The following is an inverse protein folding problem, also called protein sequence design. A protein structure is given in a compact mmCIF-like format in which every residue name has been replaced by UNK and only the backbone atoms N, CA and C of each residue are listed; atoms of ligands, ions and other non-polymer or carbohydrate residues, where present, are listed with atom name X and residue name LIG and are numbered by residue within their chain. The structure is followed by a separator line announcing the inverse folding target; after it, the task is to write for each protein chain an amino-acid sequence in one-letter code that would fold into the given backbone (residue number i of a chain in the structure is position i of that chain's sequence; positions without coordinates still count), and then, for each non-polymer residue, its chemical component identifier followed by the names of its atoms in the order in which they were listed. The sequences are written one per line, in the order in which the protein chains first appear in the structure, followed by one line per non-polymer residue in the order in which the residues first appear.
data_IF_779251549078
#
_entry.id   IF_779251549078
#
_cell.length_a   1.000
_cell.length_b   1.000
_cell.length_c   1.000
_cell.angle_alpha   90.00
_cell.angle_beta   90.00
_cell.angle_gamma   90.00
#
_symmetry.space_group_name_H-M   'P 1'
#
loop_
_entity.id
_entity.type
_entity.pdbx_description
1 polymer ?
#
# COMPACT_ATOMS: atom_id res chain seq x y z
N UNK A 1 -4.65 28.30 22.42
CA UNK A 1 -6.07 28.90 21.96
C UNK A 1 -5.35 27.88 20.43
N UNK A 2 -5.89 26.65 20.38
CA UNK A 2 -6.11 25.89 19.05
C UNK A 2 -7.07 27.09 17.83
N UNK A 3 -6.34 27.64 16.52
CA UNK A 3 -6.94 28.28 15.78
C UNK A 3 -8.09 27.12 15.11
N UNK A 4 -9.21 27.60 15.07
CA UNK A 4 -10.05 26.83 13.89
C UNK A 4 -9.58 26.34 12.37
N UNK A 5 -8.36 27.26 11.95
CA UNK A 5 -8.18 27.31 10.57
C UNK A 5 -6.72 26.11 10.96
N UNK A 6 -6.23 25.91 11.61
CA UNK A 6 -5.10 24.86 12.19
C UNK A 6 -5.85 23.84 12.21
N UNK A 7 -6.91 23.45 13.14
CA UNK A 7 -7.73 22.20 12.98
C UNK A 7 -8.02 21.73 11.00
N UNK A 8 -8.86 22.99 10.41
CA UNK A 8 -9.11 22.74 9.32
C UNK A 8 -7.71 22.80 8.25
N UNK A 9 -7.16 23.09 8.69
CA UNK A 9 -5.76 22.44 7.93
C UNK A 9 -5.22 21.09 8.08
N UNK A 10 -5.80 20.35 9.38
CA UNK A 10 -5.07 19.02 9.96
C UNK A 10 -6.30 18.55 9.14
N UNK A 11 -7.51 18.82 8.95
CA UNK A 11 -8.39 17.70 8.47
C UNK A 11 -8.09 17.46 6.77
N UNK A 12 -7.22 18.88 5.70
CA UNK A 12 -7.39 18.69 4.57
C UNK A 12 -6.40 17.73 4.55
N UNK A 13 -5.28 17.73 5.01
CA UNK A 13 -3.75 17.40 5.07
C UNK A 13 -4.04 16.18 5.66
N UNK A 14 -5.05 15.18 6.12
CA UNK A 14 -5.37 14.33 6.95
C UNK A 14 -6.14 13.39 5.81
N UNK A 15 -7.13 14.41 4.98
CA UNK A 15 -7.65 13.56 4.08
C UNK A 15 -6.74 13.16 2.62
N UNK A 16 -5.70 14.18 2.64
CA UNK A 16 -4.98 13.96 1.36
C UNK A 16 -3.88 13.15 1.59
N UNK A 17 -3.62 12.83 2.83
CA UNK A 17 -2.55 11.48 3.57
C UNK A 17 -3.21 10.30 3.26
N UNK A 18 -4.81 10.24 4.10
CA UNK A 18 -5.61 9.33 3.85
C UNK A 18 -6.15 8.52 2.77
N UNK A 19 -5.72 9.39 1.57
CA UNK A 19 -6.13 9.13 -0.25
C UNK A 19 -4.79 8.23 -0.15
N UNK A 20 -3.46 8.46 0.07
CA UNK A 20 -2.31 7.75 -0.05
C UNK A 20 -2.05 6.33 0.71
N UNK A 21 -2.95 6.17 1.73
CA UNK A 21 -2.92 5.23 2.67
C UNK A 21 -4.16 4.22 2.16
N UNK A 22 -4.95 5.36 1.40
CA UNK A 22 -5.81 3.53 0.96
C UNK A 22 -5.19 2.92 -0.29
N UNK A 23 -4.31 3.92 -0.86
CA UNK A 23 -3.70 3.38 -2.46
C UNK A 23 -2.64 2.31 -1.73
N UNK A 24 -2.31 2.77 -0.63
CA UNK A 24 -0.75 1.67 -0.07
C UNK A 24 -1.57 0.50 0.48
N UNK A 25 -3.01 0.93 1.34
CA UNK A 25 -4.13 -0.95 1.59
C UNK A 25 -4.48 -1.42 0.97
N UNK A 26 -5.01 -0.70 -0.28
CA UNK A 26 -5.81 -1.55 -1.68
C UNK A 26 -5.42 -2.78 -1.89
N UNK A 27 -4.34 -3.05 -1.90
CA UNK A 27 -3.46 -4.42 -2.21
C UNK A 27 -3.53 -5.53 -1.46
N UNK A 28 -3.15 -4.86 -0.23
CA UNK A 28 -3.11 -5.73 1.26
C UNK A 28 -4.73 -6.18 0.90
N UNK A 29 -5.58 -4.92 1.36
CA UNK A 29 -7.06 -5.85 0.97
C UNK A 29 -7.59 -6.54 0.10
N UNK A 30 -6.78 -6.98 -1.10
CA UNK A 30 -7.05 -7.72 -2.17
C UNK A 30 -6.31 -9.03 -1.34
N UNK A 31 -4.93 -8.80 -0.77
CA UNK A 31 -4.20 -10.49 -0.61
C UNK A 31 -4.77 -10.79 0.61
N UNK A 32 -4.97 -9.73 1.55
CA UNK A 32 -5.46 -10.59 2.58
C UNK A 32 -6.91 -10.43 3.19
N UNK A 33 -7.59 -9.96 2.28
CA UNK A 33 -9.37 -9.71 2.22
C UNK A 33 -9.89 -10.54 1.67
N UNK A 34 -9.28 -11.07 -0.15
CA UNK A 34 -10.19 -11.79 -0.86
C UNK A 34 -9.55 -12.70 -0.77
N UNK A 35 -8.09 -13.18 -0.43
CA UNK A 35 -7.42 -13.91 -1.44
C UNK A 35 -7.29 -15.15 0.02
N UNK A 36 -7.09 -14.36 1.06
CA UNK A 36 -6.86 -15.19 2.55
C UNK A 36 -5.22 -15.74 2.36
N UNK A 37 -4.51 -15.00 2.17
CA UNK A 37 -3.56 -15.04 1.62
C UNK A 37 -2.45 -13.84 3.12
N UNK A 38 -2.32 -14.30 4.05
CA UNK A 38 -1.41 -13.28 4.77
C UNK A 38 -0.07 -12.42 4.94
N UNK A 39 -0.27 -11.80 3.47
CA UNK A 39 0.55 -10.73 3.04
C UNK A 39 1.40 -9.44 4.31
N UNK A 40 2.36 -10.35 5.20
CA UNK A 40 2.77 -9.12 6.21
C UNK A 40 3.87 -8.60 5.40
N UNK A 41 4.49 -8.63 4.19
CA UNK A 41 5.88 -8.55 3.50
C UNK A 41 5.36 -7.13 2.24
N UNK A 42 3.74 -7.28 2.50
CA UNK A 42 3.23 -6.29 1.79
C UNK A 42 3.54 -4.66 2.14
N UNK A 43 3.96 -3.96 3.08
CA UNK A 43 5.00 -2.81 3.28
C UNK A 43 6.17 -3.01 2.95
N UNK A 44 7.32 -4.40 3.32
CA UNK A 44 8.25 -4.35 2.64
C UNK A 44 8.78 -4.25 0.89
N UNK A 45 7.48 -4.67 0.14
CA UNK A 45 7.54 -4.67 -0.68
C UNK A 45 7.24 -3.29 -1.86
N UNK A 46 6.39 -2.64 -0.41
CA UNK A 46 6.11 -0.70 -0.93
C UNK A 46 7.42 -0.19 -0.65
N UNK A 47 8.33 -0.36 0.21
CA UNK A 47 9.49 0.30 0.28
C UNK A 47 10.18 0.12 -0.88
N UNK A 48 10.71 -1.72 -1.07
CA UNK A 48 11.33 -1.71 -2.53
C UNK A 48 10.63 -1.28 -3.85
N UNK A 49 9.79 -0.85 -3.73
CA UNK A 49 9.59 -0.02 -4.99
C UNK A 49 9.77 1.51 -4.85
N UNK A 50 9.88 2.23 -4.02
CA UNK A 50 10.15 3.63 -3.43
C UNK A 50 11.98 3.32 -3.73
N UNK A 51 12.27 2.12 -3.16
CA UNK A 51 13.93 2.68 -3.41
C UNK A 51 13.99 2.06 -5.33
N UNK A 52 13.18 1.21 -6.10
CA UNK A 52 13.68 1.17 -7.18
C UNK A 52 13.16 2.53 -8.30
N UNK A 53 12.02 3.34 -7.53
CA UNK A 53 12.06 4.49 -7.83
C UNK A 53 12.81 5.43 -7.62
N UNK A 54 13.92 5.41 -6.79
CA UNK A 54 14.71 5.66 -6.20
C UNK A 54 15.97 5.93 -7.42
N UNK A 55 16.16 4.60 -7.56
CA UNK A 55 17.53 4.21 -8.74
C UNK A 55 16.94 5.11 -9.96
N UNK A 56 16.54 4.81 -10.25
CA UNK A 56 15.54 5.32 -11.83
C UNK A 56 15.34 6.66 -11.66
N UNK A 57 15.07 7.83 -10.47
CA UNK A 57 15.23 8.85 -10.96
C UNK A 57 16.66 9.73 -10.52
N UNK A 58 17.40 8.73 -9.95
CA UNK A 58 18.44 9.31 -9.67
C UNK A 58 19.46 8.38 -10.76
N UNK A 59 19.44 7.81 -11.19
CA UNK A 59 20.16 7.30 -12.30
C UNK A 59 20.28 8.15 -14.06
N UNK A 60 18.87 8.07 -14.22
CA UNK A 60 18.39 8.07 -15.03
C UNK A 60 17.53 9.68 -15.63
N UNK A 61 17.50 10.00 -14.55
CA UNK A 61 16.61 11.52 -14.29
C UNK A 61 15.01 11.27 -14.51
N UNK A 62 14.57 10.15 -13.90
CA UNK A 62 12.97 9.97 -14.74
C UNK A 62 12.44 10.62 -13.72
N UNK A 63 11.33 11.05 -13.65
CA UNK A 63 10.09 11.64 -12.94
C UNK A 63 9.22 10.31 -12.09
N UNK A 64 9.46 10.50 -11.04
CA UNK A 64 9.06 9.50 -9.70
C UNK A 64 8.07 8.47 -10.28
N UNK A 65 6.95 9.14 -10.74
CA UNK A 65 5.47 9.08 -11.02
C UNK A 65 5.99 7.73 -12.21
N UNK A 66 6.27 8.10 -13.54
CA UNK A 66 6.97 7.46 -14.71
C UNK A 66 7.64 5.99 -14.00
N UNK A 67 9.05 6.49 -13.52
CA UNK A 67 9.49 5.60 -13.11
C UNK A 67 8.37 4.58 -12.00
N UNK A 68 7.59 4.58 -11.05
CA UNK A 68 6.70 4.44 -10.70
C UNK A 68 5.70 3.01 -11.35
N UNK A 69 5.05 3.72 -12.64
CA UNK A 69 4.27 3.28 -13.62
C UNK A 69 5.58 1.89 -14.36
N UNK A 70 6.62 2.07 -14.40
CA UNK A 70 7.66 1.63 -15.61
C UNK A 70 7.89 0.26 -14.40
N UNK A 71 7.74 0.34 -12.96
CA UNK A 71 8.24 -0.97 -12.51
C UNK A 71 7.11 -1.89 -12.33
N UNK A 72 6.17 -1.14 -11.99
CA UNK A 72 4.82 -1.76 -12.12
C UNK A 72 4.42 -3.28 -12.76
N UNK A 73 5.30 -3.14 -13.83
CA UNK A 73 5.37 -4.90 -14.24
C UNK A 73 5.75 -5.69 -14.10
N UNK A 74 7.02 -5.31 -13.44
CA UNK A 74 8.47 -5.75 -12.73
C UNK A 74 7.65 -6.37 -10.98
N UNK A 75 7.04 -6.03 -10.34
CA UNK A 75 6.22 -6.25 -9.20
C UNK A 75 4.86 -6.84 -9.38
N UNK A 76 3.93 -6.43 -10.80
CA UNK A 76 3.38 -7.95 -11.10
C UNK A 76 4.06 -9.09 -10.94
N UNK A 77 5.36 -9.51 -11.55
CA UNK A 77 5.64 -10.85 -11.85
C UNK A 77 6.17 -11.17 -10.19
N UNK A 78 7.13 -10.20 -9.84
CA UNK A 78 7.10 -10.39 -8.43
C UNK A 78 6.06 -11.05 -7.54
N UNK A 79 5.30 -10.20 -7.33
CA UNK A 79 3.94 -11.52 -7.03
C UNK A 79 3.10 -12.22 -7.58
N UNK A 80 3.58 -12.52 -8.39
CA UNK A 80 3.01 -13.98 -9.44
C UNK A 80 3.80 -14.88 -8.79
N UNK A 81 5.55 -14.64 -8.91
CA UNK A 81 6.23 -15.71 -7.95
C UNK A 81 6.44 -15.95 -6.86
N UNK A 82 6.27 -14.70 -5.85
CA UNK A 82 6.10 -14.61 -4.30
C UNK A 82 4.34 -15.59 -4.01
N UNK A 83 3.52 -14.95 -5.01
CA UNK A 83 2.60 -16.37 -4.40
C UNK A 83 2.69 -18.05 -4.64
N UNK A 84 3.48 -17.78 -5.73
CA UNK A 84 3.32 -19.51 -6.48
C UNK A 84 4.29 -20.39 -5.79
N UNK A 85 5.28 -19.76 -5.07
CA UNK A 85 6.10 -19.88 -3.94
C UNK A 85 5.52 -20.45 -2.58
N UNK A 86 4.69 -19.63 -1.67
CA UNK A 86 3.75 -19.87 -1.09
C UNK A 86 3.09 -20.64 -1.54
N UNK A 87 1.90 -20.88 -2.45
CA UNK A 87 1.27 -22.11 -2.76
C UNK A 87 2.00 -23.21 -3.09
N UNK A 88 2.93 -23.64 -3.54
CA UNK A 88 3.26 -24.66 -4.01
C UNK A 88 4.33 -25.44 -2.03
N UNK A 89 4.42 -24.05 -1.41
CA UNK A 89 5.26 -24.82 -0.65
C UNK A 89 4.28 -24.63 1.10
N UNK A 90 3.16 -24.35 0.64
CA UNK A 90 2.54 -24.24 2.12
C UNK A 90 1.11 -24.36 2.19
N UNK A 91 0.33 -23.69 1.48
CA UNK A 91 -1.11 -23.69 0.82
C UNK A 91 -1.16 -24.84 0.31
N UNK A 92 -1.07 -25.83 -0.75
CA UNK A 92 -0.91 -26.62 -0.92
C UNK A 92 -0.97 -28.32 -0.15
N UNK A 93 -0.79 -27.94 1.17
CA UNK A 93 -0.14 -28.73 1.86
C UNK A 93 -0.92 -29.02 2.80
N UNK A 94 -2.07 -28.09 3.47
CA UNK A 94 -3.25 -28.40 4.18
C UNK A 94 -2.93 -27.34 5.09
N UNK A 95 -4.16 -27.51 6.39
CA UNK A 95 -4.53 -26.49 7.58
C UNK A 95 -3.75 -25.99 8.22
N UNK A 96 -2.40 -25.85 8.19
CA UNK A 96 -1.62 -24.71 9.08
C UNK A 96 -0.82 -23.99 8.21
N UNK A 97 -1.48 -23.72 6.71
CA UNK A 97 -0.88 -22.83 5.82
C UNK A 97 -0.99 -21.29 6.22
N UNK A 98 -1.83 -20.75 6.94
CA UNK A 98 -2.15 -19.13 7.44
C UNK A 98 -0.97 -18.77 8.30
N UNK A 99 -0.71 -20.06 8.95
CA UNK A 99 0.43 -19.56 10.38
C UNK A 99 1.81 -19.71 9.62
N UNK A 100 2.11 -20.57 9.09
CA UNK A 100 3.26 -21.01 8.67
C UNK A 100 3.03 -19.62 6.73
N UNK A 101 2.40 -19.07 6.93
CA UNK A 101 2.31 -18.35 5.78
C UNK A 101 2.46 -16.90 5.96
N UNK A 102 2.66 -16.47 7.68
CA UNK A 102 2.78 -15.60 7.94
C UNK A 102 4.57 -15.52 8.28
N UNK A 103 4.92 -16.57 8.63
CA UNK A 103 6.75 -16.58 9.15
C UNK A 103 7.24 -16.50 7.41
N UNK A 104 6.46 -16.75 6.37
CA UNK A 104 7.41 -16.78 5.32
C UNK A 104 7.33 -15.45 4.93
N UNK A 105 6.08 -14.85 5.09
CA UNK A 105 5.95 -13.61 4.49
C UNK A 105 7.26 -12.58 5.36
N UNK A 106 6.88 -12.77 6.85
CA UNK A 106 7.83 -12.17 7.70
C UNK A 106 9.16 -12.34 7.36
N UNK A 107 9.72 -13.26 6.93
CA UNK A 107 11.17 -13.82 6.39
C UNK A 107 11.21 -13.62 4.92
N UNK A 108 10.35 -13.07 3.97
CA UNK A 108 10.39 -12.44 2.75
C UNK A 108 11.01 -10.71 2.84
N UNK A 109 10.11 -10.26 4.09
CA UNK A 109 9.94 -8.83 4.39
C UNK A 109 11.74 -8.34 4.60
N UNK A 110 12.24 -9.27 5.71
CA UNK A 110 13.55 -9.12 6.44
C UNK A 110 14.57 -9.36 5.16
N UNK A 111 14.28 -10.39 3.91
CA UNK A 111 15.67 -10.30 3.10
C UNK A 111 15.35 -9.20 2.04
N UNK A 112 14.22 -8.97 2.31
CA UNK A 112 13.99 -7.48 1.11
C UNK A 112 14.52 -6.11 1.97
N UNK A 113 14.20 -6.24 3.35
CA UNK A 113 15.41 -5.07 4.20
C UNK A 113 16.45 -5.52 4.36
N UNK A 114 17.35 -6.49 4.35
CA UNK A 114 18.69 -6.91 4.11
C UNK A 114 19.06 -6.30 3.04
N UNK A 115 18.55 -6.53 1.52
CA UNK A 115 18.83 -6.20 0.61
C UNK A 115 18.97 -4.73 0.09
N UNK A 116 17.91 -4.43 0.61
CA UNK A 116 17.75 -2.65 0.25
C UNK A 116 18.95 -1.88 1.37
N UNK A 117 19.35 -2.36 2.74
CA UNK A 117 20.27 -2.20 3.32
C UNK A 117 21.61 -2.17 2.73
N UNK A 118 22.29 -3.38 2.30
CA UNK A 118 23.30 -3.83 1.33
C UNK A 118 23.51 -3.04 0.01
N UNK A 119 22.69 -3.11 -0.41
CA UNK A 119 22.96 -1.87 -1.73
C UNK A 119 22.73 -0.23 -1.66
N UNK A 120 22.14 0.28 -1.17
CA UNK A 120 21.36 1.30 -0.75
C UNK A 120 22.04 1.92 1.20
N UNK A 121 22.75 1.30 1.74
CA UNK A 121 22.88 1.86 3.24
C UNK A 121 21.83 2.06 3.69
N UNK A 122 21.57 2.58 5.09
CA UNK A 122 20.94 2.65 5.61
C UNK A 122 19.88 4.46 5.63
N UNK A 123 20.59 5.50 5.14
CA UNK A 123 20.50 6.47 5.33
C UNK A 123 19.08 7.09 4.42
N UNK A 124 18.43 7.81 5.01
CA UNK A 124 17.57 8.07 4.12
C UNK A 124 17.26 8.89 2.91
N UNK A 125 16.52 8.14 1.52
CA UNK A 125 16.30 8.65 0.25
C UNK A 125 15.55 9.36 -0.03
N UNK A 126 15.87 10.29 -0.90
CA UNK A 126 14.60 11.14 -1.17
C UNK A 126 14.85 11.14 -2.83
N UNK A 127 13.51 11.75 -3.53
CA UNK A 127 13.56 12.00 -5.12
C UNK A 127 13.42 13.56 -5.38
N UNK A 128 13.76 13.85 -6.23
CA UNK A 128 13.19 14.98 -7.11
C UNK A 128 12.64 15.07 -8.20
N UNK A 129 11.59 16.28 -8.12
CA UNK A 129 10.78 16.37 -9.38
C UNK A 129 10.33 17.73 -9.00
N UNK A 130 9.93 18.25 -10.01
CA UNK A 130 9.04 19.74 -10.45
C UNK A 130 8.12 20.17 -9.56
N UNK A 131 7.35 19.19 -8.97
CA UNK A 131 6.42 19.64 -7.96
C UNK A 131 6.81 19.48 -6.59
N UNK A 132 7.85 18.69 -6.67
CA UNK A 132 8.35 18.57 -5.04
C UNK A 132 9.01 20.15 -4.31
N UNK A 133 8.76 20.22 -3.15
CA UNK A 133 9.33 21.39 -2.54
C UNK A 133 8.23 23.03 -2.85
N UNK A 134 7.32 22.81 -3.68
CA UNK A 134 6.17 23.73 -3.86
C UNK A 134 4.91 23.47 -3.09
N UNK A 135 4.60 24.82 -2.74
CA UNK A 135 3.55 24.60 -1.59
C UNK A 135 2.12 25.63 -2.38
N UNK A 136 1.07 24.97 -2.31
CA UNK A 136 -0.19 26.03 -2.47
C UNK A 136 -0.37 26.72 -1.28
N UNK A 137 -1.00 28.04 -1.63
CA UNK A 137 -1.33 29.20 -0.47
C UNK A 137 -2.72 29.72 0.13
N UNK A 138 -3.50 28.53 0.19
CA UNK A 138 -4.89 29.16 0.24
C UNK A 138 -5.06 29.21 1.48
N UNK A 139 -5.70 30.88 1.98
CA UNK A 139 -5.28 32.21 2.87
C UNK A 139 -3.89 31.78 3.74
N UNK A 140 -4.35 31.12 5.02
CA UNK A 140 -3.36 31.33 6.16
C UNK A 140 -2.53 29.60 5.58
N UNK A 141 -3.44 28.73 5.26
CA UNK A 141 -2.81 27.56 4.88
C UNK A 141 -2.04 27.01 4.02
N UNK A 142 -0.92 25.87 4.26
CA UNK A 142 0.19 25.92 3.21
C UNK A 142 0.01 24.86 2.77
N UNK A 143 -0.79 24.35 1.42
CA UNK A 143 -0.65 22.69 1.28
C UNK A 143 0.28 22.24 0.53
N UNK A 144 0.98 21.90 0.64
CA UNK A 144 2.32 21.01 -0.21
C UNK A 144 2.33 20.61 -1.68
N UNK A 145 2.38 20.62 -2.87
CA UNK A 145 2.31 20.28 -3.76
C UNK A 145 2.46 18.65 -4.49
N UNK A 146 3.26 18.17 -3.55
CA UNK A 146 3.21 17.10 -3.47
C UNK A 146 2.39 15.97 -3.01
N UNK A 147 1.59 16.65 -2.20
CA UNK A 147 0.70 15.63 -1.30
C UNK A 147 -0.81 16.25 -2.63
N UNK A 148 -0.81 17.22 -3.13
CA UNK A 148 -1.98 17.21 -4.38
C UNK A 148 -1.95 15.98 -5.25
N UNK A 149 -0.74 16.24 -5.81
CA UNK A 149 -0.04 15.54 -6.79
C UNK A 149 -0.79 13.69 -6.20
N UNK A 150 0.31 13.39 -5.16
CA UNK A 150 -0.20 12.05 -4.29
C UNK A 150 -1.33 11.53 -4.33
N UNK A 151 -2.33 12.86 -3.45
CA UNK A 151 -4.07 12.45 -3.75
C UNK A 151 -4.18 11.99 -4.69
N UNK A 152 -4.19 12.62 -5.92
CA UNK A 152 -5.02 12.99 -7.07
C UNK A 152 -4.46 10.94 -8.01
N UNK A 153 -3.56 10.95 -7.98
CA UNK A 153 -3.21 9.37 -8.33
C UNK A 153 -3.22 9.01 -7.40
N UNK A 154 -3.11 8.63 -5.68
CA UNK A 154 -3.75 7.15 -5.03
C UNK A 154 -5.29 7.40 -5.15
N UNK A 155 -5.69 8.05 -5.55
CA UNK A 155 -7.60 8.66 -5.73
C UNK A 155 -7.68 7.63 -7.11
N UNK A 156 -6.85 7.79 -8.02
CA UNK A 156 -7.53 7.32 -9.19
C UNK A 156 -6.71 5.79 -9.37
N UNK A 157 -5.54 5.18 -8.79
CA UNK A 157 -5.26 4.01 -8.70
C UNK A 157 -6.42 3.31 -7.90
N UNK A 158 -6.77 3.73 -6.51
CA UNK A 158 -7.58 3.23 -6.10
C UNK A 158 -9.40 3.03 -6.62
N UNK A 159 -9.68 4.05 -7.02
CA UNK A 159 -11.00 4.14 -8.26
C UNK A 159 -10.39 3.00 -9.00
N UNK A 160 -9.64 3.06 -9.72
CA UNK A 160 -9.58 2.29 -10.89
C UNK A 160 -9.29 0.24 -11.14
N UNK A 161 -8.45 0.32 -9.65
CA UNK A 161 -8.37 -1.38 -8.79
C UNK A 161 -9.83 -1.31 -8.43
N UNK A 162 -10.76 -0.51 -7.68
CA UNK A 162 -12.42 -0.99 -7.78
C UNK A 162 -12.90 -1.16 -8.51
N UNK A 163 -12.93 -0.13 -10.02
CA UNK A 163 -13.52 -0.12 -11.22
C UNK A 163 -13.33 -2.35 -11.85
N UNK A 164 -11.52 -2.06 -11.75
CA UNK A 164 -11.37 -3.15 -12.55
C UNK A 164 -12.02 -4.48 -11.60
N UNK A 165 -11.76 -4.86 -10.87
CA UNK A 165 -12.84 -5.82 -9.62
C UNK A 165 -13.68 -5.80 -9.61
N UNK A 166 -14.56 -4.66 -9.93
CA UNK A 166 -16.14 -4.84 -10.44
C UNK A 166 -16.91 -4.60 -11.80
N UNK A 167 -15.76 -4.70 -12.81
CA UNK A 167 -16.52 -4.35 -14.01
C UNK A 167 -16.10 -5.75 -15.04
N UNK A 168 -14.53 -5.90 -14.24
CA UNK A 168 -13.89 -7.29 -15.28
C UNK A 168 -14.63 -8.53 -14.92
N UNK A 169 -14.33 -9.45 -15.99
CA UNK A 169 -14.41 -10.86 -15.91
C UNK A 169 -13.43 -11.47 -14.64
N UNK A 170 -11.94 -10.96 -14.65
CA UNK A 170 -11.13 -11.25 -13.94
C UNK A 170 -11.40 -10.76 -12.51
N UNK A 171 -11.87 -9.77 -12.38
CA UNK A 171 -12.40 -9.38 -11.12
C UNK A 171 -13.75 -9.97 -10.44
N UNK A 172 -14.56 -10.02 -11.21
CA UNK A 172 -15.52 -10.99 -10.53
C UNK A 172 -14.86 -12.85 -10.34
N UNK A 173 -14.52 -12.96 -11.26
CA UNK A 173 -13.85 -14.74 -10.87
C UNK A 173 -12.44 -14.23 -9.37
N UNK A 174 -12.17 -13.31 -8.89
CA UNK A 174 -11.51 -13.08 -8.07
C UNK A 174 -12.28 -12.95 -6.60
N UNK A 175 -13.71 -11.96 -6.85
CA UNK A 175 -14.42 -11.85 -5.92
C UNK A 175 -15.28 -13.70 -5.83
N UNK A 176 -15.30 -14.25 -6.61
CA UNK A 176 -16.31 -15.83 -6.59
C UNK A 176 -15.06 -16.90 -5.74
N UNK A 177 -13.78 -16.49 -6.37
CA UNK A 177 -12.77 -17.14 -5.36
C UNK A 177 -12.38 -17.23 -3.76
N UNK A 178 -13.06 -15.63 -3.58
CA UNK A 178 -13.18 -15.28 -2.07
C UNK A 178 -14.34 -15.60 -1.42
N UNK A 179 -15.47 -16.52 -2.34
CA UNK A 179 -16.72 -16.74 -1.36
C UNK A 179 -16.57 -18.37 -1.63
N UNK A 180 -16.19 -18.92 -2.32
CA UNK A 180 -16.53 -20.46 -2.95
C UNK A 180 -15.53 -20.91 -3.65
N UNK A 181 -14.27 -21.61 -3.07
CA UNK A 181 -13.02 -22.07 -4.20
C UNK A 181 -13.94 -23.31 -4.93
N UNK A 182 -14.33 -23.96 -4.04
CA UNK A 182 -15.06 -25.90 -4.34
C UNK A 182 -15.83 -25.34 -6.17
N UNK A 183 -17.40 -24.45 -5.66
CA UNK A 183 -18.18 -24.11 -6.46
C UNK A 183 -17.36 -23.42 -8.07
N UNK A 184 -16.32 -22.85 -7.69
CA UNK A 184 -15.20 -22.55 -9.07
C UNK A 184 -14.68 -23.60 -9.74
N UNK A 185 -14.66 -24.18 -8.87
CA UNK A 185 -13.59 -25.47 -9.42
C UNK A 185 -14.53 -26.45 -10.08
N UNK A 186 -16.18 -26.56 -9.70
CA UNK A 186 -16.91 -27.44 -10.39
C UNK A 186 -17.38 -26.79 -12.03
N UNK A 187 -17.53 -25.44 -11.47
CA UNK A 187 -17.49 -24.48 -12.73
C UNK A 187 -16.52 -24.56 -13.78
N UNK A 188 -15.37 -25.61 -13.90
CA UNK A 188 -14.18 -25.40 -14.92
C UNK A 188 -13.18 -24.39 -14.56
N UNK A 189 -13.24 -23.63 -13.53
CA UNK A 189 -12.33 -22.14 -13.41
C UNK A 189 -10.99 -23.06 -12.59
N UNK A 190 -9.79 -22.41 -12.75
CA UNK A 190 -8.98 -22.51 -11.76
C UNK A 190 -8.67 -21.47 -10.66
N UNK A 191 -9.17 -21.88 -9.27
CA UNK A 191 -9.18 -21.00 -8.13
C UNK A 191 -7.43 -20.65 -7.88
N UNK A 192 -6.53 -21.57 -8.39
CA UNK A 192 -5.45 -21.56 -8.07
C UNK A 192 -4.04 -19.88 -8.97
N UNK A 193 -5.01 -19.87 -10.07
CA UNK A 193 -4.79 -19.10 -10.82
C UNK A 193 -5.30 -17.89 -10.73
N UNK A 194 -6.03 -17.94 -10.39
CA UNK A 194 -7.38 -16.71 -10.28
C UNK A 194 -6.41 -15.77 -8.75
N UNK A 195 -6.10 -16.49 -7.99
CA UNK A 195 -5.48 -16.24 -6.77
C UNK A 195 -4.19 -15.68 -6.90
N UNK A 196 -3.35 -16.29 -8.38
CA UNK A 196 -1.92 -16.26 -8.43
C UNK A 196 -1.92 -14.53 -9.18
N UNK A 197 -2.59 -14.57 -9.93
CA UNK A 197 -3.20 -13.67 -10.89
C UNK A 197 -3.62 -11.98 -9.69
N UNK A 198 -4.45 -12.19 -9.04
CA UNK A 198 -4.94 -11.29 -7.56
C UNK A 198 -4.08 -10.85 -6.71
N UNK A 199 -2.98 -11.77 -6.70
CA UNK A 199 -1.90 -11.61 -5.76
C UNK A 199 -0.87 -10.83 -6.68
N UNK A 200 -0.71 -11.09 -7.86
CA UNK A 200 0.40 -10.25 -8.75
C UNK A 200 -0.37 -8.64 -8.68
N UNK A 201 -1.83 -8.45 -9.08
CA UNK A 201 -2.35 -6.88 -9.03
C UNK A 201 -2.06 -6.43 -7.90
N UNK A 202 -2.39 -7.14 -6.70
CA UNK A 202 -2.11 -6.68 -5.83
C UNK A 202 -1.11 -6.06 -5.30
N UNK A 203 0.53 -6.62 -5.76
CA UNK A 203 1.73 -6.38 -5.63
C UNK A 203 2.18 -5.21 -6.45
N UNK A 204 1.45 -5.53 -8.06
CA UNK A 204 2.10 -4.43 -9.42
C UNK A 204 1.72 -2.79 -8.43
N UNK A 205 0.25 -2.77 -7.64
CA UNK A 205 0.15 -1.76 -7.16
C UNK A 205 1.08 -0.87 -6.60
N UNK A 206 1.35 -1.98 -5.69
CA UNK A 206 3.12 -1.32 -5.01
C UNK A 206 4.25 -0.36 -5.88
N UNK A 207 3.83 -0.64 -7.04
CA UNK A 207 5.18 0.19 -7.55
C UNK A 207 4.29 1.76 -7.97
N UNK A 208 3.28 1.52 -7.67
CA UNK A 208 2.72 3.56 -7.99
C UNK A 208 2.79 4.07 -6.50
N UNK A 209 2.25 2.45 -5.25
CA UNK A 209 2.75 3.35 -4.19
C UNK A 209 3.47 3.90 -3.73
N UNK A 210 4.45 2.92 -4.44
CA UNK A 210 6.23 3.18 -3.79
C UNK A 210 6.71 4.82 -4.64
N UNK A 211 5.83 4.85 -5.45
CA UNK A 211 6.52 6.22 -6.16
C UNK A 211 5.83 7.34 -4.97
N UNK A 212 4.63 7.22 -4.44
CA UNK A 212 3.66 8.05 -3.70
C UNK A 212 4.19 7.84 -2.48
N UNK A 213 4.99 7.19 -1.63
CA UNK A 213 5.04 7.39 -0.39
C UNK A 213 6.79 7.95 -0.43
N UNK A 214 7.75 7.69 -1.52
CA UNK A 214 9.17 8.54 -1.38
C UNK A 214 8.85 10.14 -2.02
N UNK A 215 7.62 10.57 -2.65
CA UNK A 215 7.13 11.54 -2.94
C UNK A 215 6.67 12.15 -1.90
N UNK A 216 6.26 11.54 -0.75
CA UNK A 216 5.42 12.30 0.25
C UNK A 216 6.07 12.50 1.15
N UNK A 217 7.14 11.60 1.51
CA UNK A 217 8.65 11.22 2.46
C UNK A 217 9.40 10.80 2.14
N UNK A 218 10.73 11.31 2.63
CA UNK A 218 11.67 10.68 2.64
C UNK A 218 11.66 9.22 2.95
N UNK A 219 12.59 8.11 2.17
CA UNK A 219 12.73 6.63 2.38
C UNK A 219 13.66 6.13 3.51
N UNK A 220 13.24 5.05 4.50
CA UNK A 220 14.67 4.56 4.79
C UNK A 220 14.07 3.09 4.79
N UNK A 221 15.36 1.94 4.82
CA UNK A 221 15.32 0.73 4.58
C UNK A 221 14.14 0.27 5.48
N UNK A 222 13.68 0.24 7.02
CA UNK A 222 13.36 -0.02 7.69
C UNK A 222 12.14 0.54 8.20
N UNK A 223 11.43 1.74 7.20
CA UNK A 223 10.30 2.28 7.10
C UNK A 223 8.78 1.70 6.72
N UNK A 224 9.01 0.05 6.31
CA UNK A 224 8.01 -0.68 6.36
C UNK A 224 7.17 -1.31 8.05
N UNK A 225 7.87 -1.28 8.61
CA UNK A 225 7.71 -1.46 10.12
C UNK A 225 6.69 -0.50 10.66
N UNK A 226 6.67 0.78 10.10
CA UNK A 226 5.83 1.73 10.26
C UNK A 226 4.35 1.73 9.49
N UNK A 227 5.05 0.98 8.04
CA UNK A 227 3.42 0.75 7.78
C UNK A 227 2.83 -0.19 8.03
N UNK A 228 2.88 -1.54 8.44
CA UNK A 228 2.53 -3.11 9.24
C UNK A 228 1.56 -1.98 9.65
N UNK A 229 1.47 -1.43 11.29
CA UNK A 229 0.68 -1.18 11.71
C UNK A 229 -0.73 -0.37 11.00
N UNK A 230 -0.33 0.66 10.42
CA UNK A 230 -1.25 1.66 9.48
C UNK A 230 -1.66 0.81 7.91
N UNK A 231 -2.11 -0.02 7.63
CA UNK A 231 -1.72 -0.85 6.72
C UNK A 231 -2.97 -1.88 6.68
N UNK A 232 -2.51 -2.31 8.20
CA UNK A 232 -3.43 -3.55 8.74
C UNK A 232 -4.75 -2.69 9.81
N UNK A 233 -4.27 -2.08 10.05
CA UNK A 233 -5.26 -0.56 10.44
C UNK A 233 -6.36 -0.48 9.80
N UNK A 234 -6.23 0.11 8.68
CA UNK A 234 -6.99 0.42 7.16
C UNK A 234 -8.14 -0.95 6.95
N UNK A 235 -7.33 -2.04 6.78
CA UNK A 235 -7.79 -3.25 5.95
C UNK A 235 -8.76 -4.00 7.04
N UNK A 236 -8.39 -3.77 8.39
CA UNK A 236 -9.33 -4.77 9.56
C UNK A 236 -10.41 -3.07 9.54
N UNK A 237 -10.13 -2.07 9.83
CA UNK A 237 -11.39 -1.23 10.07
C UNK A 237 -12.05 -1.23 8.84
N UNK A 238 -12.23 -1.67 7.32
CA UNK A 238 -12.69 -1.64 6.08
C UNK A 238 -13.80 -2.77 5.98
N UNK A 239 -13.29 -3.67 7.14
CA UNK A 239 -13.81 -4.65 6.50
C UNK A 239 -12.66 -5.87 5.24
N UNK A 240 -12.41 -7.04 5.51
CA UNK A 240 -11.63 -7.51 4.83
C UNK A 240 -12.40 -7.78 2.98
N UNK A 241 -11.43 -6.96 2.58
CA UNK A 241 -12.26 -7.34 1.38
C UNK A 241 -13.13 -6.40 1.03
N UNK A 242 -13.28 -5.03 1.10
CA UNK A 242 -14.29 -3.85 1.13
C UNK A 242 -13.40 -2.96 0.10
N UNK A 243 -13.36 -2.71 -0.82
CA UNK A 243 -12.19 -1.35 -1.78
C UNK A 243 -12.92 -0.45 -1.48
N UNK A 244 -14.59 -0.20 -1.51
CA UNK A 244 -14.96 1.45 -0.48
C UNK A 244 -14.62 1.67 0.80
N UNK A 245 -15.09 0.58 1.74
CA UNK A 245 -14.50 0.77 3.02
C UNK A 245 -13.02 0.97 3.04
N UNK A 246 -11.73 0.39 2.58
CA UNK A 246 -10.32 1.13 2.66
C UNK A 246 -10.01 1.69 2.36
N UNK A 247 -11.02 2.69 1.25
CA UNK A 247 -10.76 3.94 0.88
C UNK A 247 -11.25 5.14 2.53
N UNK A 248 -12.57 4.86 2.79
CA UNK A 248 -12.97 5.34 3.69
C UNK A 248 -11.87 5.27 5.59
N UNK A 249 -12.08 4.17 5.84
CA UNK A 249 -11.19 3.75 6.88
C UNK A 249 -9.64 4.15 7.08
N UNK A 250 -8.75 4.62 5.39
CA UNK A 250 -7.82 4.81 4.79
C UNK A 250 -7.97 6.55 4.98
N UNK A 251 -9.30 7.12 5.19
CA UNK A 251 -9.34 8.57 5.25
C UNK A 251 -9.35 9.23 6.70
N UNK A 252 -10.02 7.80 7.43
CA UNK A 252 -10.35 8.44 8.63
C UNK A 252 -8.78 8.11 9.78
N UNK A 253 -8.59 7.37 8.81
CA UNK A 253 -7.46 7.16 9.71
C UNK A 253 -5.69 8.65 9.42
N UNK A 254 -5.79 8.52 8.25
CA UNK A 254 -5.13 10.35 7.67
C UNK A 254 -5.71 11.28 8.51
N UNK A 255 -6.86 11.03 8.55
CA UNK A 255 -7.40 12.58 9.68
C UNK A 255 -7.14 12.46 11.08
N UNK A 256 -7.17 11.16 11.98
CA UNK A 256 -7.16 10.84 12.93
C UNK A 256 -5.47 11.17 13.21
N UNK A 257 -4.80 10.77 12.24
CA UNK A 257 -3.01 10.80 12.31
C UNK A 257 -2.67 12.26 12.43
N UNK A 258 -3.07 13.19 10.79
CA UNK A 258 -3.20 14.37 10.70
C UNK A 258 -3.33 15.23 12.39
N UNK A 259 -4.67 14.77 12.66
CA UNK A 259 -5.26 16.05 13.77
C UNK A 259 -3.94 15.44 15.03
N UNK A 260 -4.14 14.28 15.32
CA UNK A 260 -3.07 14.27 16.73
C UNK A 260 -1.55 14.70 16.11
N UNK A 261 -1.02 14.54 15.15
CA UNK A 261 -0.17 14.99 15.04
C UNK A 261 -0.04 16.62 14.81
N UNK A 262 -0.52 17.42 15.10
CA UNK A 262 -0.63 18.87 14.90
C UNK A 262 -1.30 19.39 16.64
N UNK A 263 -1.86 17.88 17.40
CA UNK A 263 -1.82 19.05 18.48
C UNK A 263 -0.98 18.46 19.27
N UNK A 264 -0.64 16.69 19.35
CA UNK A 264 0.65 16.08 20.16
C UNK A 264 1.70 15.55 19.92
N UNK A 265 1.68 16.43 18.52
CA UNK A 265 3.39 16.00 17.97
C UNK A 265 3.49 14.43 17.42
N UNK A 266 4.30 14.06 16.41
CA UNK A 266 4.82 13.50 15.68
C UNK A 266 5.31 12.32 16.38
N UNK A 267 5.10 12.06 17.43
CA UNK A 267 5.78 11.00 17.91
C UNK A 267 4.67 9.77 18.40
N UNK A 268 3.27 10.52 18.58
CA UNK A 268 1.76 9.91 18.95
C UNK A 268 1.13 9.68 17.70
N UNK A 269 1.33 9.95 16.68
CA UNK A 269 0.90 9.72 15.18
C UNK A 269 0.84 8.37 15.07
N UNK A 270 1.75 7.22 15.37
CA UNK A 270 2.08 5.77 15.16
C UNK A 270 1.19 5.00 15.87
N UNK A 271 0.65 5.43 16.94
CA UNK A 271 -0.10 5.43 18.27
C UNK A 271 -1.65 5.10 17.69
N UNK A 272 -2.33 5.95 16.77
CA UNK A 272 -3.32 6.23 16.48
C UNK A 272 -4.09 4.92 15.98
N UNK A 273 -2.87 4.21 14.81
CA UNK A 273 -3.16 3.13 14.54
C UNK A 273 -3.35 1.89 14.67
N UNK A 274 -3.24 2.09 15.89
CA UNK A 274 -3.42 0.46 17.19
C UNK A 274 -3.93 1.13 17.92
N UNK A 275 -4.85 2.15 18.27
CA UNK A 275 -5.78 2.80 19.22
C UNK A 275 -6.77 2.55 18.17
N UNK A 276 -7.09 2.82 17.08
CA UNK A 276 -8.35 2.80 16.25
C UNK A 276 -8.55 1.27 15.86
N UNK A 277 -7.52 0.16 15.87
CA UNK A 277 -7.29 -0.84 15.82
C UNK A 277 -8.09 -2.26 16.61
N UNK A 278 -7.97 -1.28 18.06
CA UNK A 278 -8.73 -1.93 19.20
C UNK A 278 -10.13 -1.31 19.57
#
# INVERSE_FOLDING_TARGET
MFSMDLLLGAVVLGVLLGCFYAAVSVGLSVSFGLLDVPHVAHPAFLVLASYGVYQLNESYDIDPLLAGLAITPLFFLLGLLAYRVYYETFERRGSVAGVRGIAFFFGIAFIIEVLIILQFGVDQRSVTASYIGKAWRIGDMRIPFRLVVAFGVAAGLTILLALYLSKTFMGRAIRAVAQDQEALRLMGANPIRIKQWAFGIATAVLGISGALLIIVAPVDPVLDRAYIGRTFCVVVMAGLGSMTGTLVAAIILGVAESIVLTLFGASWAPAISFALLL
#
